data_IF_732116080329
#
_entry.id   IF_732116080329
#
_cell.length_a   1.000
_cell.length_b   1.000
_cell.length_c   1.000
_cell.angle_alpha   90.00
_cell.angle_beta   90.00
_cell.angle_gamma   90.00
#
_symmetry.space_group_name_H-M   'P 1'
#
loop_
_entity.id
_entity.type
_entity.pdbx_description
1 polymer ?
#
# COMPACT_ATOMS: atom_id res chain seq x y z
N UNK A 1 10.11 21.38 -24.79
CA UNK A 1 11.27 20.73 -24.98
C UNK A 1 10.27 19.36 -24.99
N UNK A 2 9.98 18.62 -25.98
CA UNK A 2 9.40 17.22 -25.66
C UNK A 2 10.35 15.94 -25.10
N UNK A 3 9.75 15.91 -24.12
CA UNK A 3 10.68 14.88 -22.81
C UNK A 3 9.57 13.68 -23.74
N UNK A 4 10.82 12.70 -24.89
CA UNK A 4 10.22 11.52 -25.14
C UNK A 4 11.54 10.78 -24.37
N UNK A 5 10.43 9.45 -24.69
CA UNK A 5 10.55 8.18 -23.37
C UNK A 5 11.93 7.65 -24.04
N UNK A 6 12.91 7.29 -24.26
CA UNK A 6 14.06 6.43 -24.99
C UNK A 6 13.39 4.89 -25.51
N UNK A 7 12.88 4.87 -26.36
CA UNK A 7 12.72 3.39 -27.16
C UNK A 7 13.21 2.31 -26.59
N UNK A 8 14.74 2.21 -26.51
CA UNK A 8 15.17 1.45 -25.79
C UNK A 8 14.38 0.50 -24.84
N UNK A 9 13.65 1.79 -23.85
CA UNK A 9 13.23 0.81 -22.23
C UNK A 9 12.26 1.21 -22.51
N UNK A 10 11.04 0.90 -23.77
CA UNK A 10 9.85 0.78 -23.82
C UNK A 10 9.55 -0.76 -23.17
N UNK A 11 9.47 -1.28 -23.25
CA UNK A 11 9.28 -2.86 -22.91
C UNK A 11 9.33 -3.03 -21.45
N UNK A 12 10.67 -2.53 -20.98
CA UNK A 12 10.63 -2.28 -19.49
C UNK A 12 9.91 -1.62 -18.66
N UNK A 13 9.47 -0.10 -19.19
CA UNK A 13 8.86 0.69 -18.56
C UNK A 13 7.40 0.15 -18.60
N UNK A 14 6.54 -0.42 -19.95
CA UNK A 14 5.39 -1.00 -19.80
C UNK A 14 5.54 -2.43 -19.09
N UNK A 15 6.32 -3.23 -18.68
CA UNK A 15 5.82 -4.48 -17.48
C UNK A 15 6.38 -4.15 -16.76
N UNK A 16 7.00 -3.14 -16.13
CA UNK A 16 6.99 -2.58 -14.73
C UNK A 16 5.80 -1.64 -14.62
N UNK A 17 5.46 -1.10 -15.41
CA UNK A 17 4.12 -0.25 -14.93
C UNK A 17 3.04 -0.88 -14.64
N UNK A 18 2.72 -1.84 -15.57
CA UNK A 18 1.88 -3.26 -15.42
C UNK A 18 1.88 -3.61 -13.61
N UNK A 19 3.50 -3.95 -13.16
CA UNK A 19 3.53 -4.68 -11.88
C UNK A 19 3.54 -3.43 -11.10
N UNK A 20 3.62 -2.26 -11.38
CA UNK A 20 3.21 -1.30 -10.73
C UNK A 20 1.84 -1.15 -9.97
N UNK A 21 0.89 -0.53 -10.80
CA UNK A 21 -1.19 -0.71 -10.85
C UNK A 21 -1.47 -2.22 -10.03
N UNK A 22 -0.26 -3.04 -10.52
CA UNK A 22 -1.17 -4.63 -9.94
C UNK A 22 -0.80 -4.28 -8.24
N UNK A 23 0.60 -4.18 -7.86
CA UNK A 23 0.80 -3.44 -6.48
C UNK A 23 0.89 -2.70 -5.73
N UNK A 24 0.30 -1.84 -6.44
CA UNK A 24 -0.64 -0.31 -5.80
C UNK A 24 -1.52 -0.91 -5.59
N UNK A 25 -2.91 -1.52 -6.33
CA UNK A 25 -4.06 -2.06 -5.73
C UNK A 25 -4.05 -3.25 -4.70
N UNK A 26 -3.28 -3.69 -4.83
CA UNK A 26 -3.05 -5.48 -3.52
C UNK A 26 -2.57 -4.08 -2.16
N UNK A 27 -1.65 -3.73 -2.38
CA UNK A 27 -1.21 -2.04 -1.36
C UNK A 27 -3.19 -1.39 -0.99
N UNK A 28 -3.63 -0.91 -2.05
CA UNK A 28 -4.80 -0.48 -1.46
C UNK A 28 -5.67 -1.41 -0.73
N UNK A 29 -5.93 -2.36 -1.29
CA UNK A 29 -6.30 -3.65 -0.55
C UNK A 29 -6.29 -3.74 1.11
N UNK A 30 -5.01 -4.21 0.62
CA UNK A 30 -4.10 -4.06 2.21
C UNK A 30 -4.61 -3.10 3.88
N UNK A 31 -4.56 -1.72 2.68
CA UNK A 31 -4.94 -0.74 3.58
C UNK A 31 -6.44 -0.75 3.95
N UNK A 32 -6.88 -1.10 3.25
CA UNK A 32 -8.21 -1.08 3.53
C UNK A 32 -8.51 -1.92 4.46
N UNK A 33 -8.16 -3.37 4.41
CA UNK A 33 -8.07 -4.24 5.44
C UNK A 33 -7.22 -3.57 6.87
N UNK A 34 -6.50 -3.20 7.16
CA UNK A 34 -6.08 -2.92 8.18
C UNK A 34 -6.87 -1.79 8.80
N UNK A 35 -7.05 -0.68 8.18
CA UNK A 35 -8.22 0.23 8.51
C UNK A 35 -9.56 -0.62 8.72
N UNK A 36 -10.07 -1.41 8.25
CA UNK A 36 -10.88 -2.58 9.10
C UNK A 36 -10.78 -2.97 10.31
N UNK A 37 -9.52 -3.77 10.23
CA UNK A 37 -8.76 -4.21 11.64
C UNK A 37 -8.90 -3.54 12.62
N UNK A 38 -8.11 -2.33 12.66
CA UNK A 38 -8.39 -1.08 13.44
C UNK A 38 -9.26 -0.63 14.07
N UNK A 39 -9.86 -0.56 12.77
CA UNK A 39 -11.63 0.05 13.45
C UNK A 39 -12.32 -1.32 14.26
N UNK A 40 -11.94 -2.35 14.56
CA UNK A 40 -12.39 -3.45 14.68
C UNK A 40 -12.31 -3.00 16.64
N UNK A 41 -13.91 -3.45 17.43
CA UNK A 41 -14.13 -2.89 18.58
C UNK A 41 -13.86 -4.03 19.19
N UNK A 42 -13.05 -5.36 19.16
CA UNK A 42 -13.29 -6.20 19.88
C UNK A 42 -12.68 -6.13 20.71
N UNK A 43 -11.14 -5.45 20.97
CA UNK A 43 -10.95 -4.57 22.26
C UNK A 43 -11.74 -3.93 23.54
N UNK A 44 -12.80 -3.63 23.28
CA UNK A 44 -13.99 -3.26 23.90
C UNK A 44 -14.49 -4.22 25.02
N UNK A 45 -14.50 -5.14 24.52
CA UNK A 45 -15.24 -6.79 24.89
C UNK A 45 -14.40 -6.95 26.00
N UNK A 46 -12.80 -6.93 25.58
CA UNK A 46 -11.60 -7.09 26.11
C UNK A 46 -11.07 -6.03 27.87
N UNK A 47 -11.62 -5.13 27.53
CA UNK A 47 -11.66 -4.00 28.27
C UNK A 47 -12.61 -3.99 29.39
N UNK A 48 -13.66 -4.97 29.11
CA UNK A 48 -15.06 -5.27 29.66
C UNK A 48 -15.06 -6.13 30.81
N UNK A 49 -14.12 -7.15 29.63
CA UNK A 49 -13.91 -8.49 30.70
C UNK A 49 -12.49 -8.18 31.95
N UNK A 50 -11.85 -7.11 31.46
CA UNK A 50 -11.00 -6.91 32.59
C UNK A 50 -11.21 -6.03 33.90
N UNK A 51 -12.44 -5.00 33.73
CA UNK A 51 -13.22 -5.06 35.16
C UNK A 51 -14.20 -6.28 36.11
N UNK A 52 -14.47 -7.18 35.38
CA UNK A 52 -14.75 -8.66 36.01
C UNK A 52 -13.03 -9.37 36.33
N UNK A 53 -12.09 -9.23 36.12
CA UNK A 53 -10.76 -9.49 36.57
C UNK A 53 -10.66 -9.65 37.88
N UNK A 54 -11.23 -8.39 38.50
CA UNK A 54 -11.12 -8.18 40.01
C UNK A 54 -12.02 -9.50 41.11
N UNK A 55 -13.23 -10.04 39.84
CA UNK A 55 -13.50 -11.11 40.30
C UNK A 55 -13.70 -12.72 40.21
N UNK A 56 -12.63 -12.57 39.25
CA UNK A 56 -12.31 -13.92 38.99
C UNK A 56 -11.17 -13.76 37.95
N UNK A 57 -10.11 -15.35 37.95
CA UNK A 57 -8.66 -14.76 37.32
C UNK A 57 -9.21 -15.73 35.73
N UNK A 58 -10.70 -16.13 35.95
CA UNK A 58 -11.19 -16.34 34.26
C UNK A 58 -10.95 -15.36 33.42
N UNK A 59 -11.80 -14.35 34.01
CA UNK A 59 -12.15 -13.05 33.04
C UNK A 59 -10.65 -12.25 32.76
N UNK A 60 -9.86 -12.58 33.25
CA UNK A 60 -7.93 -12.29 33.27
C UNK A 60 -7.66 -12.96 31.94
N UNK A 61 -7.85 -14.58 32.12
CA UNK A 61 -7.77 -15.39 30.62
C UNK A 61 -8.54 -14.83 29.42
N UNK A 62 -10.04 -14.65 29.60
CA UNK A 62 -10.81 -14.17 28.24
C UNK A 62 -10.37 -12.69 28.01
N UNK A 63 -10.05 -11.43 28.71
CA UNK A 63 -9.48 -10.24 28.57
C UNK A 63 -8.09 -10.98 27.46
N UNK A 64 -7.08 -11.43 28.15
CA UNK A 64 -5.69 -11.77 27.16
C UNK A 64 -6.03 -12.21 25.94
N UNK A 65 -6.97 -13.29 25.49
CA UNK A 65 -7.51 -13.79 24.61
C UNK A 65 -8.42 -13.02 23.67
N UNK A 66 -9.19 -12.27 24.63
CA UNK A 66 -9.61 -10.88 23.30
C UNK A 66 -8.60 -9.98 22.70
N UNK A 67 -7.91 -9.47 23.81
CA UNK A 67 -6.86 -8.54 23.45
C UNK A 67 -5.92 -8.85 22.53
N UNK A 68 -5.39 -10.70 22.79
CA UNK A 68 -4.47 -11.19 21.70
C UNK A 68 -5.14 -11.23 20.63
N UNK A 69 -6.37 -11.64 20.25
CA UNK A 69 -6.93 -11.74 18.99
C UNK A 69 -7.15 -10.40 18.37
N UNK A 70 -7.30 -9.21 18.92
CA UNK A 70 -6.89 -7.66 18.16
C UNK A 70 -5.85 -7.66 17.89
N UNK A 71 -4.64 -7.90 18.36
CA UNK A 71 -3.57 -7.35 18.36
C UNK A 71 -2.93 -7.83 17.38
N UNK A 72 -3.05 -9.53 17.28
CA UNK A 72 -2.69 -10.53 16.02
C UNK A 72 -3.29 -9.61 14.90
N UNK A 73 -4.73 -9.63 15.18
CA UNK A 73 -5.01 -9.12 13.38
C UNK A 73 -4.53 -7.67 13.30
N UNK A 74 -4.57 -6.89 13.83
CA UNK A 74 -3.82 -5.58 13.66
C UNK A 74 -2.18 -5.77 13.13
N UNK A 75 -1.20 -6.67 13.84
CA UNK A 75 -0.19 -6.94 13.26
C UNK A 75 0.21 -7.56 12.04
N UNK A 76 -0.82 -8.70 11.83
CA UNK A 76 -0.66 -9.17 11.06
C UNK A 76 -1.34 -8.33 9.47
N UNK A 77 -2.03 -7.63 9.78
CA UNK A 77 -3.04 -6.42 8.22
C UNK A 77 -1.71 -5.36 8.47
N UNK A 78 -1.22 -5.20 9.57
CA UNK A 78 0.28 -4.20 9.52
C UNK A 78 1.20 -4.99 8.77
N UNK A 79 1.93 -5.76 8.68
CA UNK A 79 2.63 -6.90 7.97
C UNK A 79 2.47 -6.64 6.62
N UNK A 80 1.38 -6.98 6.09
CA UNK A 80 0.94 -7.29 4.78
C UNK A 80 0.55 -6.00 4.16
N UNK A 81 0.40 -4.61 4.77
CA UNK A 81 0.94 -3.69 4.38
C UNK A 81 2.18 -3.37 3.51
N UNK A 82 3.13 -3.63 4.74
CA UNK A 82 4.55 -3.21 4.68
C UNK A 82 5.19 -4.23 3.54
N UNK A 83 4.86 -5.44 3.35
CA UNK A 83 5.63 -6.05 2.24
C UNK A 83 4.70 -5.71 0.73
N UNK A 84 3.61 -4.96 0.55
CA UNK A 84 3.48 -4.71 -0.66
C UNK A 84 3.95 -3.46 -0.22
N UNK A 85 4.09 -2.34 0.64
CA UNK A 85 4.52 -0.96 0.64
C UNK A 85 5.82 -0.83 -0.38
N UNK A 86 6.43 -1.89 0.23
CA UNK A 86 8.13 -1.91 -0.20
C UNK A 86 8.32 -2.22 -1.62
N UNK A 87 7.33 -3.49 -2.79
CA UNK A 87 7.43 -3.54 -3.99
C UNK A 87 6.92 -2.66 -4.66
N UNK A 88 5.80 -1.50 -3.75
CA UNK A 88 5.71 -0.25 -4.58
C UNK A 88 6.88 0.71 -4.94
N UNK A 89 7.69 0.66 -3.47
CA UNK A 89 8.70 1.54 -3.52
C UNK A 89 10.01 1.42 -4.28
N UNK A 90 9.82 -0.12 -4.37
CA UNK A 90 11.23 -0.55 -5.05
C UNK A 90 10.97 -0.03 -6.17
N UNK A 91 9.46 0.16 -7.09
CA UNK A 91 9.21 0.21 -8.31
C UNK A 91 8.86 1.91 -8.44
N UNK A 92 8.78 2.89 -7.80
CA UNK A 92 8.83 4.05 -7.95
C UNK A 92 10.20 4.57 -7.67
N UNK A 93 11.07 4.09 -6.43
CA UNK A 93 12.27 4.84 -6.88
C UNK A 93 12.96 4.61 -8.55
N UNK A 94 12.87 3.60 -9.21
CA UNK A 94 13.55 2.58 -10.38
C UNK A 94 12.74 3.60 -11.50
N UNK A 95 11.81 3.58 -11.57
CA UNK A 95 10.60 5.13 -12.22
C UNK A 95 11.19 6.35 -12.26
N UNK A 96 11.90 6.47 -10.74
CA UNK A 96 12.01 8.05 -10.26
C UNK A 96 13.56 8.33 -10.87
N UNK A 97 14.37 6.93 -11.02
CA UNK A 97 15.63 7.05 -11.64
C UNK A 97 15.69 7.21 -13.12
N UNK A 98 14.59 6.86 -13.93
CA UNK A 98 14.25 7.26 -15.61
C UNK A 98 13.50 8.48 -15.72
N UNK A 99 13.35 9.72 -14.48
CA UNK A 99 12.55 11.10 -14.20
C UNK A 99 11.34 10.98 -14.60
N UNK A 100 10.52 9.80 -14.29
CA UNK A 100 9.28 9.55 -13.94
C UNK A 100 8.79 9.34 -12.89
N UNK A 101 7.30 9.74 -12.40
CA UNK A 101 6.86 10.16 -11.26
C UNK A 101 5.41 9.28 -11.38
N UNK A 102 4.76 8.72 -10.18
CA UNK A 102 3.28 8.66 -10.45
C UNK A 102 2.82 9.27 -9.70
N UNK A 103 1.29 9.69 -10.10
CA UNK A 103 0.55 10.64 -9.22
C UNK A 103 -1.02 9.86 -9.39
N UNK A 104 -0.84 9.21 -7.94
CA UNK A 104 -2.18 7.99 -8.14
C UNK A 104 -1.91 7.27 -9.04
N UNK A 105 -2.67 6.14 -10.12
CA UNK A 105 -1.96 5.31 -11.26
C UNK A 105 -1.91 6.16 -12.46
N UNK A 106 -1.34 7.47 -12.46
CA UNK A 106 -0.99 7.84 -13.70
C UNK A 106 0.69 8.24 -13.42
N UNK A 107 1.10 8.30 -14.98
CA UNK A 107 2.51 8.35 -14.75
C UNK A 107 3.12 9.73 -15.77
N UNK A 108 3.57 10.70 -15.16
CA UNK A 108 4.38 11.47 -15.32
C UNK A 108 5.66 11.83 -15.40
N UNK A 109 6.44 13.04 -16.06
CA UNK A 109 7.73 13.23 -16.20
C UNK A 109 7.95 13.74 -14.69
N UNK A 110 9.16 13.52 -13.81
CA UNK A 110 9.30 14.05 -12.72
C UNK A 110 9.46 15.90 -12.52
N UNK A 111 9.72 16.45 -13.94
CA UNK A 111 9.90 17.43 -13.79
C UNK A 111 8.20 18.34 -14.11
N UNK A 112 7.03 17.61 -14.82
CA UNK A 112 6.03 17.95 -14.51
C UNK A 112 5.02 18.31 -13.66
N UNK A 113 5.67 19.66 -12.80
CA UNK A 113 4.78 19.96 -11.37
C UNK A 113 3.78 20.12 -11.25
N UNK A 114 2.76 20.46 -12.60
CA UNK A 114 1.24 20.91 -12.73
C UNK A 114 0.77 19.66 -13.03
N UNK A 115 1.35 18.78 -13.14
CA UNK A 115 0.38 17.22 -13.91
C UNK A 115 -0.10 17.45 -15.13
N UNK A 116 0.51 18.52 -15.56
CA UNK A 116 -0.35 18.58 -17.11
C UNK A 116 -0.43 17.84 -18.42
N UNK A 117 0.70 16.92 -18.31
CA UNK A 117 0.70 16.20 -19.22
C UNK A 117 1.05 14.58 -19.16
N UNK A 118 0.15 13.95 -19.04
CA UNK A 118 -0.27 12.42 -18.74
C UNK A 118 0.26 11.46 -19.36
N UNK A 119 1.21 10.65 -18.92
CA UNK A 119 2.02 9.78 -19.94
C UNK A 119 1.15 8.45 -20.00
N UNK A 120 0.86 8.17 -21.13
CA UNK A 120 0.85 6.46 -21.52
C UNK A 120 1.97 6.10 -21.73
N UNK A 121 2.19 4.88 -21.23
CA UNK A 121 3.11 3.67 -21.52
C UNK A 121 3.42 2.95 -22.82
N UNK A 122 2.31 3.17 -22.88
CA UNK A 122 1.80 2.46 -24.22
C UNK A 122 1.19 2.95 -25.09
N UNK A 123 1.51 4.00 -25.66
CA UNK A 123 1.30 5.27 -26.40
C UNK A 123 3.04 4.94 -26.78
N UNK A 124 2.99 4.70 -28.73
CA UNK A 124 3.75 4.55 -29.22
C UNK A 124 4.71 5.95 -29.65
N UNK A 125 3.45 6.93 -29.98
CA UNK A 125 4.24 8.50 -29.89
C UNK A 125 4.79 9.42 -28.53
N UNK A 126 5.15 8.73 -27.55
CA UNK A 126 5.57 8.55 -26.44
C UNK A 126 6.57 8.57 -26.41
N UNK A 127 7.27 7.90 -27.19
CA UNK A 127 8.67 7.14 -27.27
C UNK A 127 9.81 7.74 -28.37
N UNK A 128 10.91 7.64 -28.59
CA UNK A 128 11.75 8.57 -29.37
C UNK A 128 12.91 7.82 -29.44
#
# INVERSE_FOLDING_TARGET
MEHTLSASDKYEIQQNFRRYIRLKERFDTARGAYVTSRASKVWVAGVVALLFALASNFFLGVATGLFAVYFYSMVRSWMQISESEEGVEELDRWFSGKKLKFEGSILYFSNDQLLENPLDPFDEDCYQ
#
